data_IF_060192509982
#
_entry.id   IF_060192509982
#
_cell.length_a   1.000
_cell.length_b   1.000
_cell.length_c   1.000
_cell.angle_alpha   90.00
_cell.angle_beta   90.00
_cell.angle_gamma   90.00
#
_symmetry.space_group_name_H-M   'P 1'
#
loop_
_entity.id
_entity.type
_entity.pdbx_description
1 polymer ?
#
# COMPACT_ATOMS: atom_id res chain seq x y z
N UNK A 1 -34.32 17.35 -6.79
CA UNK A 1 -33.30 17.81 -6.45
C UNK A 1 -31.94 17.07 -7.15
N UNK A 2 -31.41 17.77 -8.54
CA UNK A 2 -30.58 16.96 -8.86
C UNK A 2 -29.24 16.77 -7.72
N UNK A 3 -28.75 15.71 -8.27
CA UNK A 3 -27.21 14.93 -8.21
C UNK A 3 -26.05 15.92 -8.44
N UNK A 4 -25.15 17.24 -8.19
CA UNK A 4 -24.19 17.62 -9.03
C UNK A 4 -23.65 17.11 -9.71
N UNK A 5 -22.95 17.20 -10.70
CA UNK A 5 -22.13 16.80 -11.50
C UNK A 5 -20.61 16.46 -11.29
N UNK A 6 -20.00 15.59 -11.60
CA UNK A 6 -18.55 14.98 -11.17
C UNK A 6 -17.43 16.23 -11.70
N UNK A 7 -17.43 17.11 -10.76
CA UNK A 7 -16.77 18.47 -10.99
C UNK A 7 -15.03 17.52 -10.78
N UNK A 8 -14.28 16.88 -11.58
CA UNK A 8 -12.79 16.93 -11.68
C UNK A 8 -11.88 16.38 -10.25
N UNK A 9 -12.49 15.12 -10.01
CA UNK A 9 -11.72 14.51 -8.31
C UNK A 9 -10.26 15.04 -8.51
N UNK A 10 -9.55 15.11 -9.55
CA UNK A 10 -8.21 15.43 -9.25
C UNK A 10 -7.27 16.24 -8.83
N UNK A 11 -8.08 17.22 -8.39
CA UNK A 11 -7.66 18.47 -7.55
C UNK A 11 -7.35 18.17 -6.34
N UNK A 12 -7.56 17.28 -5.74
CA UNK A 12 -7.68 16.54 -4.28
C UNK A 12 -6.05 15.57 -3.85
N UNK A 13 -5.57 15.30 -4.48
CA UNK A 13 -4.25 14.26 -4.42
C UNK A 13 -3.57 15.07 -4.41
N UNK A 14 -2.99 14.50 -3.62
CA UNK A 14 -1.39 15.43 -3.60
C UNK A 14 -0.58 14.56 -4.68
N UNK A 15 0.47 14.94 -4.98
CA UNK A 15 1.40 14.98 -6.16
C UNK A 15 2.49 13.84 -5.01
N UNK A 16 2.69 12.44 -5.10
CA UNK A 16 3.63 11.78 -4.64
C UNK A 16 4.68 12.04 -4.19
N UNK A 17 5.11 12.16 -3.06
CA UNK A 17 6.97 12.50 -2.20
C UNK A 17 6.97 10.99 -1.77
N UNK A 18 7.94 10.03 -2.42
CA UNK A 18 7.78 9.11 -1.97
C UNK A 18 9.43 9.33 -1.00
N UNK A 19 8.92 9.01 0.30
CA UNK A 19 10.28 8.68 0.81
C UNK A 19 10.91 7.46 1.45
N UNK A 20 12.30 6.75 1.25
CA UNK A 20 12.69 5.85 1.35
C UNK A 20 13.18 5.47 2.88
N UNK A 21 12.80 4.63 4.04
CA UNK A 21 13.34 4.95 5.38
C UNK A 21 14.00 3.10 5.40
N UNK A 22 14.88 3.50 6.57
CA UNK A 22 15.41 2.36 6.53
C UNK A 22 15.33 2.16 8.31
N UNK A 23 15.29 0.76 8.85
CA UNK A 23 15.08 0.89 10.60
C UNK A 23 15.25 -0.90 10.66
N UNK A 24 14.51 -1.31 12.12
CA UNK A 24 14.57 -2.34 12.18
C UNK A 24 13.09 -2.54 12.83
N UNK A 25 12.49 -4.06 12.49
CA UNK A 25 11.58 -4.46 13.36
C UNK A 25 11.79 -6.46 13.90
N UNK A 26 11.05 -6.16 14.84
CA UNK A 26 11.57 -7.29 15.39
C UNK A 26 12.85 -8.08 15.67
N UNK A 27 14.00 -7.20 15.60
CA UNK A 27 15.20 -7.55 15.56
C UNK A 27 16.24 -8.01 14.09
N UNK A 28 15.11 -7.44 12.88
CA UNK A 28 14.83 -7.50 11.68
C UNK A 28 15.61 -6.05 10.52
N UNK A 29 16.26 -6.15 10.05
CA UNK A 29 16.12 -5.43 8.98
C UNK A 29 14.60 -4.75 8.14
N UNK A 30 14.24 -3.47 8.44
CA UNK A 30 13.16 -3.20 7.70
C UNK A 30 13.56 -1.68 6.04
N UNK A 31 12.91 -1.92 5.34
CA UNK A 31 13.07 -0.39 4.30
C UNK A 31 11.82 -0.26 4.45
N UNK A 32 11.11 0.69 4.01
CA UNK A 32 9.75 1.30 4.18
C UNK A 32 9.50 2.63 2.74
N UNK A 33 9.30 2.40 2.18
CA UNK A 33 8.82 3.49 0.80
C UNK A 33 7.37 3.75 1.10
N UNK A 34 7.22 5.10 1.56
CA UNK A 34 6.26 6.01 2.01
C UNK A 34 6.11 7.03 1.20
N UNK A 35 4.69 7.50 0.89
CA UNK A 35 3.89 8.62 0.32
C UNK A 35 4.01 10.10 1.06
N UNK A 36 5.54 10.88 1.48
CA UNK A 36 4.75 11.19 2.59
C UNK A 36 4.09 12.74 2.30
N UNK A 37 3.55 12.65 1.08
CA UNK A 37 2.48 13.97 0.47
C UNK A 37 1.39 13.62 1.58
N UNK A 38 1.12 12.51 1.91
CA UNK A 38 -0.26 12.03 2.56
C UNK A 38 -0.21 12.32 4.15
N UNK A 39 0.94 12.66 4.41
CA UNK A 39 0.56 12.95 6.20
C UNK A 39 -0.15 14.41 6.81
N UNK A 40 -1.02 14.00 7.18
CA UNK A 40 -1.90 14.99 7.30
C UNK A 40 -2.88 15.41 6.58
N UNK A 41 -3.05 14.09 5.61
CA UNK A 41 -4.04 14.42 4.64
C UNK A 41 -5.68 14.70 4.50
N UNK A 42 -6.23 15.76 4.21
CA UNK A 42 -7.31 16.69 4.74
C UNK A 42 -8.64 16.11 4.58
N UNK A 43 -8.64 15.02 3.60
CA UNK A 43 -9.84 14.41 2.98
C UNK A 43 -9.60 12.74 3.57
N UNK A 44 -8.87 12.33 4.71
CA UNK A 44 -8.71 11.02 5.11
C UNK A 44 -9.98 10.29 5.60
N UNK A 45 -10.96 10.97 5.95
CA UNK A 45 -12.07 10.48 6.16
C UNK A 45 -12.99 10.07 4.76
N UNK A 46 -12.80 10.63 4.22
CA UNK A 46 -13.23 10.44 2.19
C UNK A 46 -12.41 8.81 2.03
N UNK A 47 -11.30 8.30 2.59
CA UNK A 47 -10.89 7.08 2.32
C UNK A 47 -11.00 5.87 3.36
N UNK A 48 -11.91 5.90 4.30
CA UNK A 48 -11.63 4.99 5.17
C UNK A 48 -11.41 3.90 5.62
N UNK A 49 -11.36 3.04 4.89
CA UNK A 49 -10.86 1.35 4.70
C UNK A 49 -9.54 1.33 4.24
N UNK A 50 -8.99 0.92 5.47
CA UNK A 50 -7.04 0.46 4.97
C UNK A 50 -7.16 -0.98 3.89
N UNK A 51 -6.90 -0.99 3.07
CA UNK A 51 -5.97 -2.06 2.97
C UNK A 51 -4.54 -2.49 2.86
N UNK A 52 -4.63 -3.36 3.23
CA UNK A 52 -3.08 -4.47 3.49
C UNK A 52 -3.04 -5.25 2.56
N UNK A 53 -2.03 -5.39 1.95
CA UNK A 53 -1.82 -6.83 1.21
C UNK A 53 0.08 -6.86 1.32
N UNK A 54 0.05 -8.53 1.80
CA UNK A 54 1.02 -8.80 2.02
C UNK A 54 1.23 -10.09 0.59
N UNK A 55 2.69 -10.25 0.89
CA UNK A 55 3.45 -11.28 -0.54
C UNK A 55 4.67 -11.76 0.17
N UNK A 56 5.00 -13.02 0.54
CA UNK A 56 6.39 -13.45 0.70
C UNK A 56 7.29 -13.71 -0.52
N UNK A 57 8.35 -13.19 0.23
CA UNK A 57 9.31 -12.98 -1.15
C UNK A 57 10.60 -13.99 -0.34
N UNK A 58 11.89 -14.45 -1.26
CA UNK A 58 13.09 -14.63 -1.15
C UNK A 58 14.38 -13.90 -0.79
N UNK A 59 14.55 -14.28 0.58
CA UNK A 59 16.17 -13.34 1.18
C UNK A 59 16.77 -14.61 0.96
N UNK A 60 18.32 -14.15 0.93
CA UNK A 60 19.33 -14.79 1.40
C UNK A 60 20.24 -13.96 2.96
N UNK A 61 21.04 -15.03 3.59
CA UNK A 61 21.47 -15.06 4.72
C UNK A 61 21.92 -13.23 5.22
N UNK A 62 22.88 -12.87 3.84
CA UNK A 62 23.34 -11.53 3.42
C UNK A 62 22.37 -10.53 3.70
N UNK A 63 21.37 -10.67 3.03
CA UNK A 63 20.52 -9.99 3.53
C UNK A 63 19.42 -9.29 4.54
N UNK A 64 19.42 -10.71 5.43
CA UNK A 64 18.16 -10.58 6.80
C UNK A 64 17.14 -10.45 6.63
N UNK A 65 16.29 -10.66 5.69
CA UNK A 65 15.00 -10.88 5.32
C UNK A 65 14.52 -10.12 4.37
N UNK A 66 15.37 -9.14 4.01
CA UNK A 66 15.46 -8.27 3.03
C UNK A 66 15.53 -8.47 1.52
N UNK A 67 14.47 -8.11 0.44
CA UNK A 67 14.84 -9.09 -1.11
C UNK A 67 16.13 -8.94 -1.51
N UNK A 68 16.28 -9.96 -2.19
CA UNK A 68 17.42 -10.01 -3.54
C UNK A 68 16.94 -8.74 -4.45
N UNK A 69 17.98 -8.22 -5.15
CA UNK A 69 17.89 -7.25 -6.37
C UNK A 69 17.01 -8.07 -7.09
N UNK A 70 16.75 -9.47 -7.65
CA UNK A 70 15.69 -10.03 -8.01
C UNK A 70 14.58 -10.30 -7.54
N UNK A 71 14.35 -10.23 -6.53
CA UNK A 71 12.78 -10.22 -5.93
C UNK A 71 12.49 -8.75 -6.28
N UNK A 72 13.32 -7.93 -5.85
CA UNK A 72 13.08 -6.57 -5.95
C UNK A 72 12.13 -6.29 -7.29
N UNK A 73 12.89 -6.40 -8.17
CA UNK A 73 12.00 -6.32 -9.81
C UNK A 73 10.40 -7.17 -9.85
N UNK A 74 10.64 -8.34 -9.13
CA UNK A 74 9.59 -8.74 -9.17
C UNK A 74 8.52 -8.77 -8.35
N UNK A 75 8.87 -7.91 -7.22
CA UNK A 75 7.83 -7.25 -6.38
C UNK A 75 7.23 -5.83 -6.76
N UNK A 76 8.19 -5.17 -7.72
CA UNK A 76 8.04 -3.95 -8.39
C UNK A 76 6.49 -4.16 -9.47
N UNK A 77 6.68 -5.39 -10.41
CA UNK A 77 6.06 -5.54 -11.09
C UNK A 77 4.59 -6.00 -10.66
N UNK A 78 4.57 -6.60 -9.39
CA UNK A 78 3.04 -6.76 -8.26
C UNK A 78 2.99 -5.71 -8.09
N UNK A 79 3.81 -5.17 -7.46
CA UNK A 79 2.97 -3.47 -6.88
C UNK A 79 2.37 -2.39 -8.42
N UNK A 80 2.92 -2.76 -9.37
CA UNK A 80 2.15 -1.99 -10.57
C UNK A 80 0.61 -2.76 -10.65
N UNK A 81 0.73 -4.08 -10.11
CA UNK A 81 -0.20 -5.06 -11.21
C UNK A 81 -1.62 -4.65 -9.97
N UNK A 82 -1.01 -5.03 -8.43
CA UNK A 82 -2.10 -4.50 -7.47
C UNK A 82 -2.39 -2.72 -7.66
N UNK A 83 -1.80 -1.79 -8.07
CA UNK A 83 -2.02 -0.29 -8.19
C UNK A 83 -3.06 -0.77 -9.10
N UNK A 84 -2.95 -1.29 -10.29
CA UNK A 84 -3.76 -1.20 -10.95
C UNK A 84 -5.06 -1.90 -10.85
N UNK A 85 -5.30 -2.96 -10.09
CA UNK A 85 -6.30 -3.31 -9.87
C UNK A 85 -7.48 -2.68 -8.43
N UNK A 86 -6.48 -1.81 -7.82
CA UNK A 86 -6.81 -0.92 -7.07
C UNK A 86 -7.54 0.49 -7.54
N UNK A 87 -6.76 1.07 -8.69
CA UNK A 87 -7.44 2.06 -9.68
C UNK A 87 -8.59 1.85 -10.52
N UNK A 88 -8.88 0.16 -10.62
CA UNK A 88 -10.23 -0.10 -11.45
C UNK A 88 -11.31 -0.49 -10.79
N UNK A 89 -10.98 -0.84 -9.30
CA UNK A 89 -12.07 -0.94 -8.36
C UNK A 89 -12.74 0.69 -7.81
N UNK A 90 -12.24 1.65 -7.76
CA UNK A 90 -12.35 3.06 -7.34
C UNK A 90 -11.49 3.90 -7.27
N UNK A 91 -11.08 4.92 -6.20
CA UNK A 91 -10.23 5.39 -6.12
C UNK A 91 -9.55 5.41 -5.07
N UNK A 92 -8.08 5.53 -4.62
CA UNK A 92 -7.63 4.77 -3.53
C UNK A 92 -6.20 5.64 -3.64
N UNK A 93 -5.90 5.50 -2.10
CA UNK A 93 -4.34 6.31 -1.83
C UNK A 93 -3.42 5.50 -1.39
N UNK A 94 -2.24 5.32 -2.08
CA UNK A 94 -1.20 4.45 -2.05
C UNK A 94 -0.25 5.38 -0.99
N UNK A 95 -0.33 4.07 0.15
CA UNK A 95 0.73 4.84 1.25
C UNK A 95 1.86 4.56 0.89
N UNK A 96 2.56 3.51 0.81
CA UNK A 96 3.95 2.67 0.68
C UNK A 96 3.59 1.78 0.33
N UNK A 97 4.77 1.12 0.40
CA UNK A 97 5.39 -0.52 0.93
C UNK A 97 6.47 -0.56 2.13
N UNK A 98 6.24 -1.79 3.08
CA UNK A 98 7.42 -2.20 3.58
C UNK A 98 7.91 -3.34 3.60
N UNK A 99 9.46 -3.48 3.45
CA UNK A 99 10.10 -4.89 2.88
C UNK A 99 10.66 -5.50 4.45
N UNK A 100 10.34 -6.78 4.83
CA UNK A 100 10.86 -7.12 6.37
C UNK A 100 10.42 -8.76 6.13
N UNK A 101 11.79 -9.51 6.67
CA UNK A 101 11.46 -10.74 7.29
C UNK A 101 10.84 -11.35 6.37
N UNK A 102 11.22 -10.97 4.89
CA UNK A 102 10.78 -12.41 3.73
C UNK A 102 9.54 -11.92 3.16
N UNK A 103 8.75 -10.78 3.86
CA UNK A 103 7.55 -10.00 3.67
C UNK A 103 7.51 -8.57 2.95
N UNK A 104 6.65 -8.95 1.68
CA UNK A 104 6.36 -7.26 1.58
C UNK A 104 4.99 -6.80 1.28
N UNK A 105 4.68 -6.00 2.61
CA UNK A 105 3.17 -5.68 2.63
C UNK A 105 3.27 -4.02 1.81
N UNK A 106 2.12 -4.10 1.11
CA UNK A 106 1.63 -2.83 0.33
C UNK A 106 0.20 -2.33 0.99
N UNK A 107 0.40 -1.06 1.58
CA UNK A 107 -0.37 0.10 2.26
C UNK A 107 -1.45 0.94 1.64
N UNK A 108 -2.85 0.66 1.71
CA UNK A 108 -4.05 1.47 0.82
C UNK A 108 -4.99 2.15 1.81
N UNK A 109 -5.50 3.60 0.85
CA UNK A 109 -6.79 3.97 1.54
C UNK A 109 -7.73 4.00 0.34
N UNK A 110 -9.17 3.56 0.88
CA UNK A 110 -9.69 3.20 -0.18
C UNK A 110 -11.04 3.44 -0.03
N UNK A 111 -11.57 4.57 -1.23
CA UNK A 111 -13.68 4.62 -0.80
C UNK A 111 -14.40 3.32 -0.86
N UNK A 112 -14.24 2.45 -2.10
CA UNK A 112 -14.76 1.05 -2.22
C UNK A 112 -14.42 -0.02 -1.71
N UNK A 113 -14.57 -0.03 -0.99
CA UNK A 113 -13.76 -1.42 0.11
C UNK A 113 -14.67 -2.77 -0.89
N UNK A 114 -15.34 -2.90 -1.03
CA UNK A 114 -16.36 -4.05 -1.89
C UNK A 114 -15.81 -4.76 -3.57
N UNK A 115 -15.62 -3.08 -4.04
CA UNK A 115 -15.03 -3.28 -5.24
C UNK A 115 -13.32 -3.79 -5.44
N UNK A 116 -12.33 -3.54 -4.20
CA UNK A 116 -11.40 -3.63 -3.99
C UNK A 116 -11.04 -5.30 -3.60
N UNK A 117 -12.14 -5.15 -3.27
CA UNK A 117 -12.10 -6.95 -2.05
C UNK A 117 -11.96 -7.91 -3.56
N UNK A 118 -13.17 -7.44 -4.61
CA UNK A 118 -13.27 -8.20 -5.77
C UNK A 118 -12.36 -7.96 -6.98
N UNK A 119 -11.48 -7.33 -6.53
CA UNK A 119 -10.26 -7.03 -7.76
C UNK A 119 -9.26 -7.92 -7.08
N UNK A 120 -9.25 -7.43 -6.04
CA UNK A 120 -7.64 -8.51 -5.30
C UNK A 120 -8.18 -10.17 -5.24
N UNK A 121 -9.05 -10.10 -4.84
CA UNK A 121 -9.43 -11.73 -4.81
C UNK A 121 -9.06 -12.20 -6.89
N UNK A 122 -9.55 -11.68 -7.61
CA UNK A 122 -8.84 -12.22 -8.76
C UNK A 122 -7.65 -11.79 -8.92
N UNK A 123 -7.22 -11.04 -8.89
CA UNK A 123 -5.82 -10.68 -8.85
C UNK A 123 -4.84 -11.63 -7.79
N UNK A 124 -5.29 -12.20 -7.00
CA UNK A 124 -4.79 -13.58 -6.15
C UNK A 124 -5.03 -14.82 -6.85
N UNK A 125 -5.72 -15.04 -7.71
CA UNK A 125 -6.22 -16.18 -8.41
C UNK A 125 -5.27 -16.33 -9.67
N UNK A 126 -4.73 -15.24 -10.20
CA UNK A 126 -3.64 -14.79 -11.34
C UNK A 126 -2.79 -14.66 -11.02
N UNK A 127 -2.00 -14.86 -9.73
CA UNK A 127 -1.06 -14.83 -8.99
C UNK A 127 -0.12 -15.93 -8.63
N UNK A 128 0.90 -16.45 -9.01
CA UNK A 128 1.58 -17.49 -9.00
C UNK A 128 2.00 -17.79 -7.55
N UNK A 129 1.92 -16.66 -6.95
CA UNK A 129 2.75 -16.34 -5.80
C UNK A 129 1.29 -15.48 -4.46
N UNK A 130 1.18 -16.74 -3.49
CA UNK A 130 0.33 -16.23 -2.71
C UNK A 130 0.30 -14.95 -2.14
N UNK A 131 -1.04 -14.27 -2.14
CA UNK A 131 -1.15 -13.17 -1.76
C UNK A 131 -2.32 -13.53 -0.51
N UNK A 132 -1.68 -12.43 0.54
CA UNK A 132 -3.00 -12.24 1.52
C UNK A 132 -3.47 -10.40 1.42
N UNK A 133 -4.61 -10.14 1.54
CA UNK A 133 -4.72 -9.39 1.77
C UNK A 133 -6.23 -9.27 3.04
N UNK A 134 -5.87 -7.96 3.85
CA UNK A 134 -6.91 -7.41 4.76
C UNK A 134 -7.60 -5.67 4.37
N UNK A 135 -8.93 -6.14 5.02
CA UNK A 135 -9.70 -4.94 4.30
C UNK A 135 -10.19 -4.35 5.83
N UNK A 136 -9.56 -3.09 6.44
CA UNK A 136 -10.43 -2.70 7.70
C UNK A 136 -10.85 -1.58 7.30
N UNK A 137 -11.70 -0.98 8.48
CA UNK A 137 -12.32 0.40 8.95
C UNK A 137 -11.66 0.95 9.45
N UNK A 138 -10.79 2.22 8.79
CA UNK A 138 -9.94 3.27 9.98
C UNK A 138 -9.92 4.65 9.30
N UNK A 139 -11.12 4.94 9.97
CA UNK A 139 -11.20 6.36 8.73
C UNK A 139 -10.40 7.33 9.42
N UNK A 140 -9.66 7.48 10.38
CA UNK A 140 -8.56 8.29 10.65
C UNK A 140 -7.40 8.34 10.41
N UNK A 141 -7.04 6.94 9.74
CA UNK A 141 -5.62 6.52 9.07
C UNK A 141 -4.77 5.87 10.06
N UNK A 142 -5.27 6.08 11.65
CA UNK A 142 -3.98 5.49 12.88
C UNK A 142 -2.98 4.57 12.16
N UNK A 143 -3.66 3.71 11.34
CA UNK A 143 -2.65 2.25 11.43
C UNK A 143 -1.72 2.55 10.49
N UNK A 144 -1.16 3.82 9.51
CA UNK A 144 0.26 4.16 8.83
C UNK A 144 0.62 5.65 9.40
N UNK A 145 0.37 5.93 10.12
CA UNK A 145 0.98 6.86 11.04
C UNK A 145 2.30 6.73 11.61
N UNK A 146 2.21 5.74 11.68
CA UNK A 146 3.69 4.90 12.36
C UNK A 146 4.93 4.96 11.03
N UNK A 147 4.33 5.01 10.21
CA UNK A 147 4.85 5.39 8.61
C UNK A 147 5.47 6.61 8.34
N UNK A 148 4.16 7.74 8.66
CA UNK A 148 4.36 8.86 8.40
C UNK A 148 5.76 9.68 9.49
N UNK A 149 5.82 9.42 10.24
CA UNK A 149 6.66 9.65 11.45
C UNK A 149 7.89 9.02 12.17
N UNK A 150 7.88 7.82 11.28
CA UNK A 150 9.39 6.94 11.58
C UNK A 150 10.20 8.09 10.79
N UNK A 151 11.24 9.10 11.72
CA UNK A 151 12.42 9.59 11.52
C UNK A 151 13.56 9.00 12.13
N UNK A 152 14.19 8.32 11.62
CA UNK A 152 15.90 7.72 12.01
C UNK A 152 16.47 8.58 10.87
#
# INVERSE_FOLDING_TARGET
MSRPSPTKRTARFPEPVPARREGEMDGLPTVMIVNTALKGYAEADEFPYHVRIAVGYQSNDALLGLPTPKEIRTLESLEDSVLAAVRKAGTGHYIGNTSWNGVREYNFYVDEPEAVDARLEKLAEQQHRPIQYEIQEDPDWERVTFFFDYDQ
#
